data_IF_866618074885
#
_entry.id   IF_866618074885
#
_cell.length_a   1.000
_cell.length_b   1.000
_cell.length_c   1.000
_cell.angle_alpha   90.00
_cell.angle_beta   90.00
_cell.angle_gamma   90.00
#
_symmetry.space_group_name_H-M   'P 1'
#
loop_
_entity.id
_entity.type
_entity.pdbx_description
1 polymer ?
#
# COMPACT_ATOMS: atom_id res chain seq x y z
N UNK A 1 13.23 3.64 -35.26
CA UNK A 1 11.47 2.65 -34.63
C UNK A 1 11.70 1.43 -34.73
N UNK A 2 12.02 0.48 -33.82
CA UNK A 2 12.08 -1.26 -34.08
C UNK A 2 10.86 -1.20 -35.11
N UNK A 3 11.09 -1.71 -36.13
CA UNK A 3 10.42 -2.56 -37.40
C UNK A 3 9.46 -3.55 -36.51
N UNK A 4 9.78 -4.30 -35.93
CA UNK A 4 8.62 -5.66 -35.08
C UNK A 4 8.66 -5.31 -33.69
N UNK A 5 8.37 -4.45 -33.19
CA UNK A 5 8.24 -3.80 -32.07
C UNK A 5 7.65 -5.37 -30.73
N UNK A 6 6.79 -6.18 -31.25
CA UNK A 6 6.39 -7.39 -30.75
C UNK A 6 7.38 -8.41 -30.62
N UNK A 7 8.45 -8.39 -31.17
CA UNK A 7 9.44 -9.51 -31.04
C UNK A 7 10.22 -8.87 -29.63
N UNK A 8 9.85 -8.16 -29.30
CA UNK A 8 11.19 -7.24 -28.05
C UNK A 8 10.65 -8.57 -26.49
N UNK A 9 9.50 -8.63 -26.44
CA UNK A 9 8.11 -9.54 -25.65
C UNK A 9 8.45 -10.76 -25.69
N UNK A 10 8.63 -11.48 -24.83
CA UNK A 10 8.74 -12.79 -24.70
C UNK A 10 7.32 -13.22 -24.17
N UNK A 11 6.49 -14.49 -24.44
CA UNK A 11 5.34 -14.69 -23.55
C UNK A 11 5.76 -15.41 -22.21
N UNK A 12 4.74 -15.28 -21.20
CA UNK A 12 5.27 -15.50 -19.51
C UNK A 12 5.02 -16.91 -20.19
N UNK A 13 5.80 -17.58 -19.27
CA UNK A 13 5.86 -19.55 -19.30
C UNK A 13 4.65 -19.99 -18.09
N UNK A 14 4.09 -20.66 -18.66
CA UNK A 14 2.83 -21.74 -17.94
C UNK A 14 3.20 -21.91 -16.38
N UNK A 15 2.68 -21.26 -15.50
CA UNK A 15 2.74 -21.90 -14.07
C UNK A 15 1.64 -23.29 -14.24
N UNK A 16 2.47 -24.17 -14.10
CA UNK A 16 1.48 -25.89 -13.70
C UNK A 16 0.69 -26.02 -12.02
N UNK A 17 -0.32 -25.58 -11.94
CA UNK A 17 -0.74 -25.82 -10.55
C UNK A 17 -1.66 -26.02 -10.55
N UNK A 18 -1.94 -27.93 -10.37
CA UNK A 18 -2.64 -28.89 -10.94
C UNK A 18 -3.77 -28.65 -9.98
N UNK A 19 -3.42 -28.46 -8.49
CA UNK A 19 -4.40 -28.46 -7.11
C UNK A 19 -5.12 -27.20 -6.28
N UNK A 20 -5.37 -26.03 -8.21
CA UNK A 20 -5.45 -24.59 -7.56
C UNK A 20 -6.77 -24.62 -6.91
N UNK A 21 -7.01 -24.04 -5.67
CA UNK A 21 -8.04 -23.59 -5.45
C UNK A 21 -8.93 -22.74 -5.17
N UNK A 22 -7.89 -21.84 -5.56
CA UNK A 22 -8.96 -20.82 -5.66
C UNK A 22 -9.81 -19.84 -6.67
N UNK A 23 -10.00 -20.67 -8.02
CA UNK A 23 -11.10 -20.09 -8.76
C UNK A 23 -12.83 -20.69 -8.06
N UNK A 24 -12.50 -21.92 -7.15
CA UNK A 24 -13.83 -22.39 -6.82
C UNK A 24 -13.83 -21.78 -5.50
N UNK A 25 -13.23 -20.58 -4.76
CA UNK A 25 -13.25 -19.92 -3.30
C UNK A 25 -13.85 -18.79 -3.40
N UNK A 26 -14.70 -18.40 -3.08
CA UNK A 26 -15.46 -16.93 -2.64
C UNK A 26 -14.61 -16.91 -0.88
N UNK A 27 -14.84 -15.43 -1.46
CA UNK A 27 -13.83 -14.36 -0.31
C UNK A 27 -14.81 -14.30 1.10
N UNK A 28 -14.77 -14.80 1.91
CA UNK A 28 -15.32 -14.79 3.33
C UNK A 28 -15.24 -13.71 4.19
N UNK A 29 -14.53 -13.08 4.29
CA UNK A 29 -14.04 -12.41 5.41
C UNK A 29 -12.86 -11.31 4.92
N UNK A 30 -12.84 -9.84 5.09
CA UNK A 30 -12.12 -9.07 4.73
C UNK A 30 -10.56 -9.28 5.15
N UNK A 31 -9.38 -8.91 4.18
CA UNK A 31 -8.11 -9.27 4.36
C UNK A 31 -7.40 -8.44 5.45
N UNK A 32 -6.14 -8.65 5.74
CA UNK A 32 -5.80 -7.67 6.52
C UNK A 32 -4.82 -6.43 4.68
N UNK A 33 -5.46 -5.34 5.33
CA UNK A 33 -5.10 -4.45 4.11
C UNK A 33 -3.20 -4.01 4.90
N UNK A 34 -2.52 -3.55 4.15
CA UNK A 34 -1.37 -2.70 4.40
C UNK A 34 -1.33 -2.26 3.13
N UNK A 35 -1.03 -0.39 3.81
CA UNK A 35 -1.21 0.51 2.62
C UNK A 35 0.25 0.68 2.23
N UNK A 36 0.67 1.23 1.05
CA UNK A 36 2.27 1.15 0.42
C UNK A 36 2.41 2.10 0.06
N UNK A 37 1.14 3.27 0.12
CA UNK A 37 1.41 4.60 -0.44
C UNK A 37 2.30 5.85 -0.46
N UNK A 38 2.50 5.83 0.96
CA UNK A 38 3.51 6.86 1.37
C UNK A 38 5.03 6.20 0.87
N UNK A 39 5.42 4.70 0.47
CA UNK A 39 6.20 4.44 0.33
C UNK A 39 6.82 4.65 -1.18
N UNK A 40 5.54 3.72 -1.99
CA UNK A 40 5.28 2.98 -3.36
C UNK A 40 4.65 3.81 -4.08
N UNK A 41 3.72 4.44 -3.55
CA UNK A 41 3.42 6.06 -4.22
C UNK A 41 3.56 6.75 -4.40
N UNK A 42 4.28 7.76 -3.00
CA UNK A 42 4.94 8.58 -2.64
C UNK A 42 6.56 8.24 -4.26
N UNK A 43 6.88 6.95 -4.54
CA UNK A 43 8.17 6.65 -5.11
C UNK A 43 7.60 6.92 -6.72
N UNK A 44 6.41 7.12 -6.92
CA UNK A 44 5.76 7.07 -8.54
C UNK A 44 5.35 8.83 -8.85
N UNK A 45 5.62 9.57 -8.04
CA UNK A 45 5.56 10.80 -7.85
C UNK A 45 6.00 11.70 -8.79
N UNK A 46 6.18 12.54 -9.84
CA UNK A 46 6.72 13.32 -10.34
C UNK A 46 7.47 14.27 -9.48
N UNK A 47 6.74 14.66 -8.82
CA UNK A 47 7.04 15.73 -7.24
C UNK A 47 6.95 14.99 -6.23
N UNK A 48 7.62 14.37 -5.44
CA UNK A 48 7.98 13.58 -4.27
C UNK A 48 7.14 14.80 -2.89
N UNK A 49 6.18 14.08 -1.93
CA UNK A 49 5.62 14.46 -0.88
C UNK A 49 6.48 14.91 -0.24
N UNK A 50 7.05 16.24 0.23
CA UNK A 50 7.99 16.78 1.48
C UNK A 50 6.95 16.31 3.01
N UNK A 51 8.02 15.36 3.73
CA UNK A 51 7.75 15.86 5.33
C UNK A 51 6.50 15.83 5.89
N UNK A 52 6.38 17.55 5.58
CA UNK A 52 4.78 17.83 6.13
C UNK A 52 3.70 17.28 5.40
N UNK A 53 3.86 17.11 4.42
CA UNK A 53 3.14 16.72 3.40
C UNK A 53 2.88 15.15 3.52
N UNK A 54 3.63 14.61 3.95
CA UNK A 54 3.44 12.95 4.20
C UNK A 54 2.73 12.90 5.40
N UNK A 55 3.23 13.71 6.73
CA UNK A 55 2.22 13.76 8.20
C UNK A 55 0.75 13.89 7.51
N UNK A 56 0.74 14.97 7.09
CA UNK A 56 -0.86 15.74 6.75
C UNK A 56 -1.36 14.85 5.81
N UNK A 57 -1.23 13.70 4.88
CA UNK A 57 -1.66 13.39 3.76
C UNK A 57 -3.20 12.43 4.58
N UNK A 58 -4.23 12.40 3.80
CA UNK A 58 -5.17 11.90 4.27
C UNK A 58 -4.92 10.48 4.31
N UNK A 59 -3.89 9.74 3.87
CA UNK A 59 -3.87 8.65 3.72
C UNK A 59 -3.03 8.18 5.35
N UNK A 60 -1.88 8.83 5.71
CA UNK A 60 -1.66 8.62 6.91
C UNK A 60 -3.25 8.61 8.36
N UNK A 61 -3.63 9.73 8.42
CA UNK A 61 -5.06 9.55 8.94
C UNK A 61 -5.82 8.69 8.70
N UNK A 62 -6.11 8.13 7.75
CA UNK A 62 -6.58 6.84 7.22
C UNK A 62 -6.12 5.52 7.63
N UNK A 63 -5.06 5.24 7.39
CA UNK A 63 -4.10 4.58 8.11
C UNK A 63 -4.19 4.03 9.80
N UNK A 64 -4.28 5.48 10.23
CA UNK A 64 -4.36 5.50 12.11
C UNK A 64 -5.88 5.73 11.87
N UNK A 65 -6.86 5.36 11.19
CA UNK A 65 -8.28 4.89 11.53
C UNK A 65 -8.46 3.53 11.24
N UNK A 66 -8.24 3.03 10.63
CA UNK A 66 -8.28 1.78 10.15
C UNK A 66 -7.96 0.95 11.32
N UNK A 67 -6.44 0.93 11.89
CA UNK A 67 -6.26 0.52 12.93
C UNK A 67 -6.85 0.47 14.30
N UNK A 68 -7.91 1.74 14.46
CA UNK A 68 -8.65 2.24 15.25
C UNK A 68 -9.64 1.46 15.62
N UNK A 69 -10.38 0.95 13.80
CA UNK A 69 -11.38 -0.13 13.97
C UNK A 69 -11.24 -1.18 14.13
N UNK A 70 -9.81 -1.85 14.31
CA UNK A 70 -9.71 -2.94 14.36
C UNK A 70 -9.26 -3.62 15.90
N UNK A 71 -9.00 -2.67 16.74
CA UNK A 71 -8.26 -2.83 18.22
C UNK A 71 -9.14 -1.53 18.76
N UNK A 72 -10.12 -1.74 19.38
CA UNK A 72 -10.67 -0.53 20.22
C UNK A 72 -10.03 -0.28 21.61
N UNK A 73 -8.96 -0.86 21.97
CA UNK A 73 -8.46 -0.68 23.12
C UNK A 73 -7.19 0.41 23.69
N UNK A 74 -6.71 0.85 22.13
CA UNK A 74 -5.29 1.72 22.40
C UNK A 74 -5.93 3.09 23.19
N UNK A 75 -5.08 3.55 24.04
CA UNK A 75 -5.35 4.79 24.75
C UNK A 75 -4.88 5.75 23.42
N UNK A 76 -5.07 7.00 23.77
CA UNK A 76 -4.93 8.27 22.61
C UNK A 76 -3.37 8.51 23.38
N UNK A 77 -2.96 8.26 22.49
CA UNK A 77 -1.55 8.94 22.00
C UNK A 77 -1.32 10.62 22.17
N UNK A 78 -0.38 10.93 23.03
CA UNK A 78 -0.44 12.29 23.29
C UNK A 78 0.33 12.62 22.29
N UNK A 79 -0.29 13.88 21.73
CA UNK A 79 0.27 14.78 20.54
C UNK A 79 1.64 15.02 20.40
N UNK A 80 2.03 14.47 19.23
CA UNK A 80 3.16 14.94 18.76
C UNK A 80 3.78 16.78 18.57
N UNK A 81 4.01 17.35 19.63
CA UNK A 81 3.86 18.73 19.92
C UNK A 81 4.90 19.34 20.66
N UNK A 82 6.03 18.47 21.15
CA UNK A 82 6.99 18.48 21.95
C UNK A 82 8.39 18.15 21.55
N UNK A 83 8.93 18.00 20.08
CA UNK A 83 10.03 17.77 20.17
C UNK A 83 10.50 19.27 19.14
N UNK A 84 11.15 20.13 19.49
CA UNK A 84 11.46 20.81 19.08
C UNK A 84 12.57 21.76 20.36
N UNK A 85 14.02 21.38 20.13
CA UNK A 85 14.70 22.18 21.04
C UNK A 85 15.76 21.04 21.79
N UNK A 86 16.50 20.71 21.88
CA UNK A 86 17.90 20.79 22.14
C UNK A 86 18.66 19.74 21.54
#
# INVERSE_FOLDING_TARGET
MLSHPAEKYRPYPPIALPDRRWPDRQISHAPRWLSTDLRDGNQALAEPMDSAANCSSGICCWSAALKRLKSPSLPPHKPISTLSAS
#
